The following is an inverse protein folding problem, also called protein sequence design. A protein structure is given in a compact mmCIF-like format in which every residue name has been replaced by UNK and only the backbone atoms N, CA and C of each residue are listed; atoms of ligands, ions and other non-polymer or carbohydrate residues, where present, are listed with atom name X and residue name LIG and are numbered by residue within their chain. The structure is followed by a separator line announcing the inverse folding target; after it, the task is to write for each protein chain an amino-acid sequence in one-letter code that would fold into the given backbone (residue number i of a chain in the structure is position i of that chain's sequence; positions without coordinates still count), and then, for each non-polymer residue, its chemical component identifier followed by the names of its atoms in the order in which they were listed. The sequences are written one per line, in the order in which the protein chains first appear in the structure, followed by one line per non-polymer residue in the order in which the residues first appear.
data_IF_671530548650
#
_entry.id   IF_671530548650
#
_cell.length_a   1.000
_cell.length_b   1.000
_cell.length_c   1.000
_cell.angle_alpha   90.00
_cell.angle_beta   90.00
_cell.angle_gamma   90.00
#
_symmetry.space_group_name_H-M   'P 1'
#
loop_
_entity.id
_entity.type
_entity.pdbx_description
1 polymer ?
#
# COMPACT_ATOMS: atom_id res chain seq x y z
N UNK A 1 -38.81 0.02 -5.41
CA UNK A 1 -38.87 0.75 -4.94
C UNK A 1 -38.80 1.40 -3.52
N UNK A 2 -37.66 0.44 -3.12
CA UNK A 2 -37.49 1.04 -1.79
C UNK A 2 -35.83 1.63 -2.17
N UNK A 3 -35.28 1.35 -3.33
CA UNK A 3 -33.98 1.92 -3.69
C UNK A 3 -34.19 3.38 -4.16
N UNK A 4 -35.61 3.48 -5.00
CA UNK A 4 -35.85 4.85 -5.28
C UNK A 4 -36.14 5.97 -4.11
N UNK A 5 -36.43 5.49 -2.72
CA UNK A 5 -36.32 6.18 -1.49
C UNK A 5 -35.73 6.44 -0.88
N UNK A 6 -34.22 5.29 -0.98
CA UNK A 6 -33.67 5.76 -0.49
C UNK A 6 -32.86 6.91 -1.13
N UNK A 7 -32.45 6.98 -2.76
CA UNK A 7 -32.06 7.75 -3.57
C UNK A 7 -32.47 9.41 -3.08
N UNK A 8 -33.77 9.47 -3.38
CA UNK A 8 -34.48 10.60 -2.79
C UNK A 8 -34.63 11.15 -1.66
N UNK A 9 -34.79 10.31 -0.73
CA UNK A 9 -33.97 10.47 1.08
C UNK A 9 -32.97 11.37 1.37
N UNK A 10 -31.34 10.51 0.30
CA UNK A 10 -30.47 10.89 0.26
C UNK A 10 -29.88 12.07 -0.17
N UNK A 11 -30.94 12.64 -1.49
CA UNK A 11 -30.76 14.00 -2.34
C UNK A 11 -31.53 15.25 -1.52
N UNK A 12 -33.09 14.82 -0.79
CA UNK A 12 -33.59 16.10 0.34
C UNK A 12 -32.35 16.13 1.33
N UNK A 13 -31.84 14.88 2.33
CA UNK A 13 -31.28 15.32 3.42
C UNK A 13 -29.93 16.08 2.91
N UNK A 14 -29.32 15.83 1.49
CA UNK A 14 -28.50 16.66 0.85
C UNK A 14 -28.52 17.89 0.83
N UNK A 15 -29.84 18.29 0.06
CA UNK A 15 -30.13 19.85 0.17
C UNK A 15 -30.37 20.38 1.59
N UNK A 16 -31.17 20.02 2.40
CA UNK A 16 -31.76 20.35 3.77
C UNK A 16 -30.11 20.49 4.04
N UNK A 17 -29.48 20.16 4.35
CA UNK A 17 -28.09 20.22 5.46
C UNK A 17 -27.23 21.42 5.01
N UNK A 18 -27.68 21.76 3.33
CA UNK A 18 -26.61 22.73 2.88
C UNK A 18 -26.68 24.20 3.58
N UNK A 19 -27.80 24.59 4.38
CA UNK A 19 -27.56 26.07 4.99
C UNK A 19 -26.77 25.90 6.75
N UNK A 20 -27.21 24.71 7.10
CA UNK A 20 -26.32 24.19 8.47
C UNK A 20 -24.96 24.23 7.86
N UNK A 21 -24.52 23.50 7.36
CA UNK A 21 -23.02 23.16 7.35
C UNK A 21 -22.24 24.29 6.64
N UNK A 22 -22.93 25.29 5.64
CA UNK A 22 -22.74 26.72 5.32
C UNK A 22 -22.23 27.83 6.78
N UNK A 23 -23.60 27.35 7.25
CA UNK A 23 -23.40 28.28 8.77
C UNK A 23 -22.26 27.53 9.78
N UNK A 24 -21.77 26.23 9.70
CA UNK A 24 -20.62 25.57 10.54
C UNK A 24 -19.26 25.98 9.85
N UNK A 25 -19.10 25.79 9.25
CA UNK A 25 -17.92 26.36 7.92
C UNK A 25 -17.80 27.39 8.11
N UNK A 26 -18.71 28.37 8.21
CA UNK A 26 -18.31 30.09 8.37
C UNK A 26 -18.26 30.04 9.59
N UNK A 27 -18.58 29.28 11.22
CA UNK A 27 -18.33 29.34 12.40
C UNK A 27 -16.99 29.09 12.99
N UNK A 28 -16.18 28.08 11.75
CA UNK A 28 -14.96 27.24 12.09
C UNK A 28 -14.03 28.38 11.37
N UNK A 29 -14.06 28.91 10.41
CA UNK A 29 -13.51 29.85 9.72
C UNK A 29 -13.18 28.82 8.01
N UNK A 30 -13.58 27.40 7.54
CA UNK A 30 -13.16 27.16 7.02
C UNK A 30 -14.23 27.27 5.52
N UNK A 31 -14.80 27.93 5.74
CA UNK A 31 -15.79 28.57 4.12
C UNK A 31 -14.77 28.69 3.18
N UNK A 32 -13.88 29.61 3.52
CA UNK A 32 -13.35 29.76 2.24
C UNK A 32 -12.27 28.74 2.05
N UNK A 33 -11.77 28.19 2.60
CA UNK A 33 -11.14 26.55 2.17
C UNK A 33 -11.94 25.73 1.29
N UNK A 34 -12.92 25.59 1.85
CA UNK A 34 -14.20 24.68 1.20
C UNK A 34 -14.56 25.52 -0.35
N UNK A 35 -15.11 26.75 -0.31
CA UNK A 35 -15.42 27.28 -1.53
C UNK A 35 -13.96 27.61 -2.84
N UNK A 36 -12.77 27.84 -2.29
CA UNK A 36 -12.03 28.23 -3.42
C UNK A 36 -11.03 27.29 -3.19
N UNK A 37 -10.76 25.91 -2.75
CA UNK A 37 -10.08 24.80 -2.76
C UNK A 37 -10.55 23.66 -2.97
N UNK A 38 -11.38 23.06 -1.69
CA UNK A 38 -11.94 22.01 -1.61
C UNK A 38 -12.94 21.29 -3.03
N UNK A 39 -14.15 22.37 -3.36
CA UNK A 39 -14.76 22.51 -4.37
C UNK A 39 -14.35 22.31 -5.73
N UNK A 40 -13.30 23.61 -5.84
CA UNK A 40 -12.82 23.13 -7.46
C UNK A 40 -11.97 21.84 -7.34
N UNK A 41 -11.46 21.46 -6.23
CA UNK A 41 -10.59 20.19 -6.39
C UNK A 41 -10.94 18.87 -6.97
N UNK A 42 -12.50 18.58 -6.18
CA UNK A 42 -13.59 17.75 -7.21
C UNK A 42 -13.21 17.65 -8.74
N UNK A 43 -13.48 18.60 -9.43
CA UNK A 43 -13.55 18.38 -10.65
C UNK A 43 -11.95 18.13 -11.32
N UNK A 44 -10.77 18.60 -10.47
CA UNK A 44 -9.55 18.50 -10.88
C UNK A 44 -9.27 16.50 -10.74
N UNK A 45 -9.95 16.32 -9.48
CA UNK A 45 -9.89 14.95 -8.94
C UNK A 45 -10.58 13.99 -10.01
N UNK A 46 -11.92 14.31 -10.11
CA UNK A 46 -13.19 13.84 -11.36
C UNK A 46 -11.95 13.81 -12.39
N UNK A 47 -11.27 14.83 -12.76
CA UNK A 47 -10.52 14.53 -14.41
C UNK A 47 -9.68 13.79 -14.45
N UNK A 48 -9.18 13.77 -13.05
CA UNK A 48 -7.57 12.49 -13.22
C UNK A 48 -8.16 11.15 -12.98
N UNK A 49 -9.13 10.89 -12.25
CA UNK A 49 -9.63 9.34 -12.29
C UNK A 49 -10.46 9.20 -13.79
N UNK A 50 -11.09 9.96 -14.44
CA UNK A 50 -11.39 9.75 -15.91
C UNK A 50 -9.90 9.97 -16.74
N UNK A 51 -9.33 10.29 -17.01
CA UNK A 51 -8.04 10.38 -17.65
C UNK A 51 -7.13 8.78 -17.26
N UNK A 52 -7.32 8.81 -15.88
CA UNK A 52 -5.83 7.84 -15.69
C UNK A 52 -4.82 7.52 -15.69
N UNK A 53 -4.07 6.37 -15.65
CA UNK A 53 -2.47 7.02 -15.57
C UNK A 53 -2.09 5.45 -16.44
N UNK A 54 -1.42 5.62 -17.79
CA UNK A 54 -1.25 4.65 -18.95
C UNK A 54 -0.06 3.86 -17.97
N UNK A 55 -0.51 2.36 -18.43
CA UNK A 55 0.42 1.26 -17.79
C UNK A 55 0.65 0.26 -19.21
N UNK A 56 2.47 0.08 -19.13
CA UNK A 56 2.98 -0.77 -20.19
C UNK A 56 2.98 -1.95 -19.35
N UNK A 57 1.64 -2.85 -19.69
CA UNK A 57 1.48 -4.18 -18.77
C UNK A 57 2.67 -5.36 -19.28
N UNK A 58 2.87 -5.51 -20.61
CA UNK A 58 4.09 -6.17 -20.59
C UNK A 58 4.99 -5.87 -19.56
N UNK A 59 6.00 -4.59 -19.65
CA UNK A 59 6.78 -4.17 -18.91
C UNK A 59 6.45 -4.55 -17.44
N UNK A 60 5.41 -4.41 -16.72
CA UNK A 60 5.13 -4.58 -15.69
C UNK A 60 5.15 -6.64 -15.08
N UNK A 61 4.90 -7.03 -16.58
CA UNK A 61 4.57 -8.57 -16.26
C UNK A 61 6.15 -8.87 -16.26
N UNK A 62 7.03 -8.40 -17.29
CA UNK A 62 8.18 -8.53 -17.46
C UNK A 62 9.24 -8.06 -16.68
N UNK A 63 8.89 -7.45 -15.15
CA UNK A 63 9.12 -6.96 -14.01
C UNK A 63 8.69 -7.92 -12.94
N UNK A 64 7.58 -8.33 -12.90
CA UNK A 64 6.89 -9.02 -11.55
C UNK A 64 7.95 -10.76 -11.81
N UNK A 65 8.03 -11.15 -13.03
CA UNK A 65 8.91 -12.25 -13.70
C UNK A 65 10.21 -11.88 -13.07
N UNK A 66 11.24 -10.96 -13.20
CA UNK A 66 12.39 -10.58 -12.76
C UNK A 66 12.57 -11.03 -11.22
N UNK A 67 11.36 -10.25 -10.50
CA UNK A 67 11.66 -10.24 -9.03
C UNK A 67 11.06 -11.57 -8.33
N UNK A 68 10.43 -12.35 -9.61
CA UNK A 68 10.14 -14.03 -9.27
C UNK A 68 11.41 -14.75 -8.92
N UNK A 69 12.10 -14.66 -9.88
CA UNK A 69 13.35 -15.14 -10.26
C UNK A 69 14.48 -14.32 -8.83
N UNK A 70 14.49 -13.53 -8.43
CA UNK A 70 15.24 -12.96 -7.41
C UNK A 70 14.42 -13.21 -6.16
N UNK A 71 13.28 -13.77 -5.73
CA UNK A 71 12.77 -13.95 -4.27
C UNK A 71 12.96 -15.23 -4.63
N UNK A 72 12.96 -16.40 -5.85
CA UNK A 72 13.51 -17.39 -5.81
C UNK A 72 14.59 -17.98 -5.12
N UNK A 73 15.64 -16.98 -5.74
CA UNK A 73 17.14 -17.31 -5.51
C UNK A 73 17.33 -16.80 -4.14
N UNK A 74 16.86 -15.48 -3.61
CA UNK A 74 17.27 -15.70 -1.99
C UNK A 74 16.40 -16.72 -1.09
N UNK A 75 15.11 -17.11 -1.33
CA UNK A 75 14.77 -18.41 -0.61
C UNK A 75 15.46 -19.27 -0.39
N UNK A 76 16.24 -19.88 -1.76
CA UNK A 76 17.47 -21.05 -1.59
C UNK A 76 18.60 -20.78 -0.62
N UNK A 77 19.23 -19.02 -0.37
CA UNK A 77 20.27 -18.92 0.16
C UNK A 77 19.67 -18.53 1.72
N UNK A 78 18.09 -18.50 2.05
CA UNK A 78 17.25 -18.37 3.28
C UNK A 78 18.00 -19.57 3.96
N UNK A 79 17.45 -20.62 3.27
CA UNK A 79 17.13 -22.03 3.29
C UNK A 79 18.38 -22.85 3.96
N UNK A 80 19.31 -22.70 3.03
CA UNK A 80 20.67 -23.18 3.04
C UNK A 80 21.38 -22.24 4.41
N UNK A 81 21.00 -21.02 4.75
CA UNK A 81 21.69 -20.28 5.60
C UNK A 81 20.93 -20.60 7.27
N UNK A 82 19.76 -21.03 7.14
CA UNK A 82 18.88 -21.82 7.95
C UNK A 82 18.87 -23.19 8.20
N UNK A 83 19.50 -24.36 7.32
CA UNK A 83 19.62 -25.55 7.34
C UNK A 83 18.36 -26.13 6.76
N UNK A 84 17.30 -25.56 7.14
CA UNK A 84 15.92 -26.47 7.10
C UNK A 84 15.00 -25.10 5.87
N UNK A 85 14.08 -25.87 5.18
CA UNK A 85 12.87 -25.18 4.72
C UNK A 85 12.04 -24.71 5.57
N UNK A 86 10.97 -23.67 5.32
CA UNK A 86 10.18 -23.25 6.26
C UNK A 86 9.67 -21.96 5.76
N UNK A 87 8.45 -21.52 6.36
CA UNK A 87 7.18 -20.44 5.95
C UNK A 87 8.23 -18.82 6.07
N UNK A 88 8.96 -18.40 5.10
CA UNK A 88 9.44 -16.83 5.43
C UNK A 88 8.44 -15.94 5.72
N UNK A 89 7.53 -15.49 5.27
CA UNK A 89 6.22 -15.00 5.25
C UNK A 89 5.28 -15.57 6.44
N UNK A 90 5.44 -16.41 7.39
CA UNK A 90 5.31 -16.29 8.39
C UNK A 90 5.98 -16.15 10.09
N UNK A 91 5.41 -14.93 10.47
CA UNK A 91 6.14 -14.77 11.75
C UNK A 91 6.45 -15.56 12.57
N UNK A 92 5.69 -16.46 12.86
CA UNK A 92 5.77 -17.42 13.98
C UNK A 92 7.07 -18.38 13.47
N UNK A 93 7.29 -19.16 12.63
CA UNK A 93 7.56 -20.22 11.80
C UNK A 93 9.37 -19.36 11.82
N UNK A 94 9.10 -18.23 11.27
CA UNK A 94 10.46 -17.47 10.82
C UNK A 94 10.89 -17.36 12.73
N UNK A 95 10.03 -16.42 13.39
CA UNK A 95 11.09 -15.90 14.69
C UNK A 95 11.13 -17.81 15.81
N UNK A 96 10.74 -18.30 15.70
CA UNK A 96 11.11 -19.86 15.86
C UNK A 96 12.67 -20.15 15.26
N UNK A 97 12.83 -19.91 13.61
CA UNK A 97 14.34 -20.36 13.27
C UNK A 97 15.39 -19.35 13.74
N UNK A 98 14.89 -18.01 13.89
CA UNK A 98 15.67 -17.18 13.99
C UNK A 98 16.21 -17.43 15.30
N UNK A 99 15.12 -17.24 16.55
CA UNK A 99 14.96 -17.03 17.84
C UNK A 99 15.50 -18.19 18.78
N UNK A 100 14.85 -19.12 18.21
CA UNK A 100 15.46 -20.61 19.02
C UNK A 100 16.39 -20.98 18.26
N UNK A 101 16.48 -22.21 17.25
CA UNK A 101 17.28 -22.67 16.54
C UNK A 101 18.35 -22.52 16.38
N UNK A 102 18.62 -20.36 15.74
CA UNK A 102 19.67 -20.18 15.20
C UNK A 102 20.31 -19.16 16.90
N UNK A 103 19.51 -19.51 17.46
CA UNK A 103 19.83 -18.46 18.78
C UNK A 103 20.42 -16.92 18.99
N UNK A 104 19.80 -16.46 17.72
CA UNK A 104 19.83 -14.95 17.70
C UNK A 104 19.41 -14.08 18.40
N UNK A 105 20.12 -13.23 19.56
CA UNK A 105 19.55 -12.73 20.66
C UNK A 105 18.15 -11.49 20.24
N UNK A 106 17.17 -12.19 21.18
CA UNK A 106 15.71 -11.35 20.64
C UNK A 106 15.27 -10.92 21.78
N UNK A 107 15.04 -9.58 22.79
CA UNK A 107 14.39 -8.93 23.87
C UNK A 107 12.82 -8.70 23.40
N UNK A 108 12.30 -8.37 22.41
CA UNK A 108 11.48 -8.27 22.11
C UNK A 108 10.35 -9.22 21.83
N UNK A 109 9.08 -9.69 22.50
CA UNK A 109 8.38 -10.46 22.51
C UNK A 109 6.60 -9.91 22.14
N UNK A 110 6.44 -10.21 21.93
CA UNK A 110 4.83 -10.28 21.53
C UNK A 110 3.64 -11.20 22.46
N UNK A 111 2.41 -11.22 22.03
CA UNK A 111 1.69 -12.26 22.88
C UNK A 111 1.53 -13.21 22.01
N UNK A 112 1.91 -13.85 20.99
CA UNK A 112 1.82 -14.79 20.14
C UNK A 112 3.55 -15.59 20.18
N UNK A 113 4.38 -14.85 20.34
CA UNK A 113 6.10 -15.35 20.36
C UNK A 113 6.59 -14.09 19.63
N UNK A 114 7.96 -14.27 19.31
CA UNK A 114 9.03 -13.48 18.58
C UNK A 114 8.60 -12.22 17.65
N UNK A 115 9.20 -10.99 18.13
CA UNK A 115 8.66 -10.09 17.31
C UNK A 115 10.11 -10.48 16.49
N UNK A 116 9.29 -10.43 14.81
CA UNK A 116 9.95 -10.19 13.67
C UNK A 116 9.80 -8.92 12.95
N UNK A 117 9.43 -8.00 13.40
CA UNK A 117 9.31 -6.80 12.93
C UNK A 117 10.26 -6.02 12.14
N UNK A 118 10.19 -5.33 10.94
CA UNK A 118 11.08 -4.74 10.42
C UNK A 118 12.47 -4.06 11.61
N UNK A 119 11.61 -3.09 12.00
CA UNK A 119 12.41 -2.22 13.35
C UNK A 119 13.42 -2.99 14.24
N UNK A 120 12.88 -4.08 14.08
CA UNK A 120 13.69 -5.55 15.20
C UNK A 120 14.85 -5.55 14.26
N UNK A 121 14.41 -6.83 13.26
CA UNK A 121 15.51 -7.43 12.45
C UNK A 121 16.37 -6.08 12.08
N UNK A 122 16.11 -5.19 11.19
CA UNK A 122 16.99 -4.15 11.11
C UNK A 122 18.35 -4.38 12.22
N UNK A 123 18.00 -4.23 13.47
CA UNK A 123 18.91 -3.55 14.31
C UNK A 123 19.89 -4.77 14.33
N UNK A 124 19.67 -6.43 14.03
CA UNK A 124 20.32 -7.40 14.38
C UNK A 124 20.93 -8.05 12.89
N UNK A 125 20.21 -7.24 11.61
CA UNK A 125 20.95 -6.95 9.96
C UNK A 125 22.59 -6.86 9.71
N UNK A 126 23.35 -5.92 10.63
CA UNK A 126 24.60 -5.95 10.18
C UNK A 126 25.73 -7.14 11.19
N UNK A 127 24.59 -8.15 12.46
CA UNK A 127 25.55 -8.64 12.75
C UNK A 127 25.12 -10.62 12.07
N UNK A 128 23.76 -10.48 11.54
CA UNK A 128 23.62 -11.66 11.13
C UNK A 128 23.05 -11.53 9.65
N UNK A 129 23.78 -12.12 8.68
CA UNK A 129 23.32 -11.91 7.13
C UNK A 129 22.36 -12.52 7.05
N UNK A 130 21.92 -13.79 7.94
CA UNK A 130 20.73 -14.35 7.10
C UNK A 130 19.29 -13.40 7.23
N UNK A 131 19.72 -12.30 8.58
CA UNK A 131 18.76 -11.36 8.65
C UNK A 131 18.69 -10.31 7.54
N UNK A 132 19.68 -10.07 7.14
CA UNK A 132 19.62 -8.79 5.86
C UNK A 132 19.22 -9.41 4.53
N UNK A 133 18.75 -11.00 3.95
CA UNK A 133 18.59 -11.61 3.59
C UNK A 133 16.87 -11.90 3.15
N UNK A 134 16.19 -11.96 4.93
CA UNK A 134 15.26 -12.23 4.94
C UNK A 134 14.90 -10.40 4.48
N UNK A 135 15.11 -10.00 5.24
CA UNK A 135 14.68 -8.27 4.93
C UNK A 135 14.73 -7.78 3.43
N UNK A 136 15.38 -8.39 2.62
CA UNK A 136 15.56 -8.62 1.11
C UNK A 136 14.63 -8.96 0.59
N UNK A 137 14.28 -10.25 0.96
CA UNK A 137 12.85 -11.19 0.83
C UNK A 137 11.75 -10.29 0.68
N UNK A 138 11.53 -9.94 2.19
CA UNK A 138 10.27 -9.39 2.49
C UNK A 138 9.89 -8.16 1.09
N UNK A 139 11.09 -7.32 1.02
CA UNK A 139 11.14 -6.15 0.33
C UNK A 139 10.79 -6.93 -0.86
N UNK A 140 11.31 -7.72 -1.70
CA UNK A 140 10.47 -8.24 -3.09
C UNK A 140 9.41 -8.90 -3.11
N UNK A 141 9.16 -9.61 -2.02
CA UNK A 141 7.71 -9.99 -2.15
C UNK A 141 6.97 -8.79 -2.23
N UNK A 142 6.96 -8.16 -1.23
CA UNK A 142 5.99 -6.79 -1.36
C UNK A 142 5.80 -6.28 -2.42
N UNK A 143 7.09 -5.82 -3.46
CA UNK A 143 7.15 -5.13 -4.54
C UNK A 143 6.36 -6.13 -5.44
N UNK A 144 6.59 -6.89 -5.66
CA UNK A 144 5.92 -7.91 -6.27
C UNK A 144 4.05 -8.28 -6.03
N UNK A 145 3.89 -8.71 -5.09
CA UNK A 145 2.82 -9.05 -4.77
C UNK A 145 1.37 -7.75 -4.66
N UNK A 146 2.47 -6.51 -4.38
CA UNK A 146 1.32 -5.32 -4.36
C UNK A 146 1.78 -4.38 -5.79
N UNK A 147 2.51 -4.32 -6.43
CA UNK A 147 2.81 -3.75 -7.51
C UNK A 147 3.11 -3.77 -9.01
N UNK A 148 3.54 -5.08 -8.87
CA UNK A 148 3.73 -5.46 -10.19
C UNK A 148 2.46 -6.58 -10.25
N UNK A 149 2.06 -7.56 -9.73
CA UNK A 149 1.00 -8.51 -9.85
C UNK A 149 -0.54 -7.89 -9.21
N UNK A 150 -0.27 -7.04 -8.31
CA UNK A 150 -1.57 -6.03 -7.86
C UNK A 150 -2.17 -4.89 -8.93
N UNK A 151 -0.87 -4.72 -9.27
CA UNK A 151 -1.43 -3.19 -10.22
C UNK A 151 -1.76 -3.43 -11.23
N UNK A 152 -1.49 -4.91 -12.19
CA UNK A 152 -1.91 -5.37 -13.59
C UNK A 152 -3.31 -5.86 -13.35
N UNK A 153 -3.97 -5.94 -12.14
CA UNK A 153 -5.43 -6.45 -11.70
C UNK A 153 -6.04 -5.29 -12.24
N UNK A 154 -5.54 -3.63 -12.16
CA UNK A 154 -6.42 -2.89 -12.31
C UNK A 154 -6.26 -1.95 -13.83
N UNK A 155 -5.66 -2.70 -14.40
CA UNK A 155 -5.42 -1.87 -15.73
C UNK A 155 -6.81 -2.31 -16.64
N UNK A 156 -7.00 -1.18 -16.80
CA UNK A 156 -8.39 -1.05 -17.87
C UNK A 156 -7.90 -1.95 -19.17
N UNK A 157 -9.23 -2.12 -20.31
CA UNK A 157 -9.15 -2.40 -21.61
C UNK A 157 -8.46 -0.51 -22.48
N UNK A 158 -8.45 -0.13 -21.85
CA UNK A 158 -7.73 0.80 -22.60
C UNK A 158 -6.56 1.60 -22.38
N UNK A 159 -5.67 0.22 -21.47
CA UNK A 159 -4.09 0.39 -21.17
C UNK A 159 -4.42 1.31 -19.78
N UNK A 160 -5.21 1.93 -19.06
CA UNK A 160 -4.97 2.80 -18.17
C UNK A 160 -5.54 2.46 -16.66
N UNK A 161 -4.75 2.68 -15.57
CA UNK A 161 -5.54 2.24 -14.78
C UNK A 161 -6.11 3.47 -14.16
N UNK A 162 -7.47 3.61 -13.81
CA UNK A 162 -8.10 4.25 -13.24
C UNK A 162 -8.69 4.24 -11.58
N UNK A 163 -7.77 4.92 -11.02
CA UNK A 163 -7.83 5.16 -9.27
C UNK A 163 -8.90 6.32 -8.97
N UNK A 164 -9.02 5.76 -7.41
CA UNK A 164 -9.99 6.94 -6.74
C UNK A 164 -9.40 7.69 -6.03
N UNK A 165 -9.83 8.91 -5.72
CA UNK A 165 -9.44 9.95 -5.01
C UNK A 165 -10.42 10.55 -3.85
N UNK A 166 -9.88 10.32 -2.97
CA UNK A 166 -10.89 10.72 -1.26
C UNK A 166 -10.34 11.88 -0.54
N UNK A 167 -11.09 13.12 -0.57
CA UNK A 167 -10.94 13.99 0.03
C UNK A 167 -10.84 14.18 1.45
N UNK A 168 -12.05 13.63 1.76
CA UNK A 168 -12.68 13.58 3.32
C UNK A 168 -12.14 12.55 4.47
N UNK A 169 -11.21 11.62 3.81
CA UNK A 169 -11.18 10.50 4.34
C UNK A 169 -10.32 10.51 5.81
N UNK A 170 -9.04 11.59 5.39
CA UNK A 170 -7.43 11.96 6.14
C UNK A 170 -7.89 13.01 6.78
N UNK A 171 -7.78 13.17 8.23
CA UNK A 171 -8.03 14.40 9.39
C UNK A 171 -7.08 15.63 9.36
N UNK A 172 -6.31 15.00 8.42
CA UNK A 172 -4.97 16.22 8.26
C UNK A 172 -5.20 16.96 6.74
N UNK A 173 -6.14 16.76 6.10
CA UNK A 173 -6.32 17.46 4.53
C UNK A 173 -6.25 16.85 3.48
N UNK A 174 -4.89 15.40 3.93
CA UNK A 174 -4.26 14.73 2.76
C UNK A 174 -5.08 14.03 1.93
N UNK A 175 -5.47 14.48 0.41
CA UNK A 175 -6.25 13.30 -0.31
C UNK A 175 -5.47 11.71 0.27
N UNK A 176 -6.14 10.66 -0.25
CA UNK A 176 -5.73 9.24 -0.06
C UNK A 176 -6.12 9.05 -1.25
N UNK A 177 -6.02 7.56 -1.72
CA UNK A 177 -6.18 6.92 -3.18
C UNK A 177 -6.23 5.33 -2.65
N UNK A 178 -7.67 5.06 -3.78
CA UNK A 178 -7.83 3.39 -3.57
C UNK A 178 -8.07 3.07 -4.88
N UNK A 179 -8.11 1.98 -4.85
CA UNK A 179 -8.27 1.23 -6.19
C UNK A 179 -7.43 1.53 -7.53
N UNK A 180 -6.57 1.08 -7.56
CA UNK A 180 -5.44 0.80 -6.53
C UNK A 180 -4.89 2.09 -5.90
N UNK A 181 -4.18 1.91 -4.67
CA UNK A 181 -3.18 2.86 -3.54
C UNK A 181 -1.92 2.95 -4.56
N UNK A 182 -2.03 4.42 -5.49
CA UNK A 182 -0.88 4.61 -5.58
C UNK A 182 0.15 5.50 -5.31
N UNK A 183 -0.42 5.96 -3.86
CA UNK A 183 0.72 6.54 -3.32
C UNK A 183 1.93 6.29 -2.40
N UNK A 184 1.64 4.38 -2.14
CA UNK A 184 2.91 4.31 -1.60
C UNK A 184 3.55 3.33 -2.58
N UNK A 185 3.97 3.40 -3.82
CA UNK A 185 4.89 3.36 -4.66
C UNK A 185 6.15 3.22 -3.85
N UNK A 186 6.71 2.58 -3.61
CA UNK A 186 7.90 2.93 -3.47
C UNK A 186 9.09 3.78 -4.26
N UNK A 187 10.10 5.10 -3.45
CA UNK A 187 10.74 5.56 -4.87
C UNK A 187 12.24 5.69 -3.97
N UNK A 188 12.06 5.15 -2.86
CA UNK A 188 13.72 5.09 -2.54
C UNK A 188 14.53 4.41 -2.96
N UNK A 189 14.23 2.69 -3.26
CA UNK A 189 14.71 1.30 -4.48
C UNK A 189 15.03 1.99 -5.21
N UNK A 190 15.67 1.44 -5.89
CA UNK A 190 15.73 1.68 -7.08
C UNK A 190 14.74 0.54 -8.18
N UNK A 191 14.87 -0.83 -7.71
CA UNK A 191 13.80 -1.88 -8.24
C UNK A 191 12.35 -0.72 -8.04
N UNK A 192 12.12 -0.25 -6.43
CA UNK A 192 10.26 0.40 -6.88
C UNK A 192 10.51 1.41 -7.77
N UNK A 193 11.82 2.34 -8.68
CA UNK A 193 11.56 3.19 -9.19
C UNK A 193 11.16 3.09 -10.88
N UNK A 194 11.45 1.74 -11.21
CA UNK A 194 11.27 0.68 -12.20
C UNK A 194 9.90 0.64 -12.67
N UNK A 195 8.53 0.85 -11.34
CA UNK A 195 7.88 0.96 -11.81
C UNK A 195 7.32 1.71 -11.89
N UNK A 196 7.80 3.09 -12.06
CA UNK A 196 7.29 4.92 -12.54
C UNK A 196 7.78 5.19 -13.98
N UNK A 197 8.64 4.12 -14.24
CA UNK A 197 9.13 4.47 -15.79
C UNK A 197 8.64 3.39 -16.94
#
# INVERSE_FOLDING_TARGET
AEERKKVCYNAYTAMASVKVLREKLQETDMLNLYENVEMPLVFTLYSMEQSGIRVEGEELQAYGTRLGEQITELEKVIYEMAGEVFNINSPKQLGVILFEKMEIPNKKKTKTGYSTAADVLEKLAPDYPIISRILEYRQLTKLKSTYADGLANFIGPDGRIHGKFHQTITATGRISSTEPNLQNIPVRMELGRLIRK
#
